data_IF_580371588972
#
_entry.id   IF_580371588972
#
_cell.length_a   1.000
_cell.length_b   1.000
_cell.length_c   1.000
_cell.angle_alpha   90.00
_cell.angle_beta   90.00
_cell.angle_gamma   90.00
#
_symmetry.space_group_name_H-M   'P 1'
#
loop_
_entity.id
_entity.type
_entity.pdbx_description
1 polymer ?
#
# COMPACT_ATOMS: atom_id res chain seq x y z
N UNK A 1 -6.13 -13.52 -2.97
CA UNK A 1 -5.47 -12.23 -2.61
C UNK A 1 -4.33 -11.40 -3.53
N UNK A 2 -3.86 -11.87 -4.49
CA UNK A 2 -3.48 -11.60 -5.75
C UNK A 2 -4.47 -10.83 -6.72
N UNK A 3 -5.82 -10.99 -6.85
CA UNK A 3 -6.10 -10.27 -7.56
C UNK A 3 -6.71 -8.96 -7.21
N UNK A 4 -7.05 -9.08 -5.44
CA UNK A 4 -7.29 -7.88 -4.55
C UNK A 4 -6.07 -7.01 -4.55
N UNK A 5 -4.58 -7.41 -4.50
CA UNK A 5 -3.51 -6.32 -4.58
C UNK A 5 -4.14 -5.67 -5.73
N UNK A 6 -4.41 -6.37 -7.32
CA UNK A 6 -4.20 -5.84 -8.26
C UNK A 6 -5.45 -4.41 -8.50
N UNK A 7 -6.50 -4.42 -7.74
CA UNK A 7 -7.75 -4.16 -7.61
C UNK A 7 -7.24 -2.80 -7.19
N UNK A 8 -6.65 -2.99 -5.96
CA UNK A 8 -6.72 -1.91 -4.86
C UNK A 8 -4.61 -1.17 -5.55
N UNK A 9 -4.18 -1.77 -6.33
CA UNK A 9 -3.15 -0.77 -7.08
C UNK A 9 -3.59 0.10 -8.20
N UNK A 10 -4.80 -0.63 -8.86
CA UNK A 10 -5.29 0.39 -9.65
C UNK A 10 -5.89 1.18 -9.44
N UNK A 11 -7.03 1.04 -8.20
CA UNK A 11 -7.40 2.59 -7.12
C UNK A 11 -6.43 3.20 -6.98
N UNK A 12 -5.31 2.99 -6.28
CA UNK A 12 -4.12 4.05 -5.93
C UNK A 12 -3.62 4.30 -7.26
N UNK A 13 -3.58 3.71 -8.60
CA UNK A 13 -2.85 4.44 -9.87
C UNK A 13 -4.20 5.70 -9.76
N UNK A 14 -5.32 5.53 -9.76
CA UNK A 14 -6.44 6.56 -10.21
C UNK A 14 -6.26 7.90 -9.07
N UNK A 15 -6.05 7.66 -8.19
CA UNK A 15 -6.23 8.16 -7.19
C UNK A 15 -4.84 9.07 -7.15
N UNK A 16 -3.35 8.74 -7.94
CA UNK A 16 -2.23 8.84 -7.97
C UNK A 16 -1.71 8.49 -8.76
N UNK A 17 -1.60 9.16 -10.48
CA UNK A 17 -1.74 9.15 -11.56
C UNK A 17 0.21 9.48 -12.10
N UNK A 18 0.63 9.85 -10.89
CA UNK A 18 2.45 10.38 -10.89
C UNK A 18 3.23 9.12 -10.45
N UNK A 19 2.22 7.84 -9.85
CA UNK A 19 2.98 6.83 -9.84
C UNK A 19 2.84 5.68 -10.45
N UNK A 20 4.23 4.93 -11.36
CA UNK A 20 4.01 3.90 -11.62
C UNK A 20 3.00 2.41 -10.95
N UNK A 21 2.81 1.94 -11.94
CA UNK A 21 2.10 0.26 -11.36
C UNK A 21 2.85 -0.35 -11.01
N UNK A 22 4.22 -0.78 -10.50
CA UNK A 22 4.83 -1.31 -9.96
C UNK A 22 5.08 -0.82 -8.62
N UNK A 23 5.59 0.65 -8.69
CA UNK A 23 5.52 1.37 -7.06
C UNK A 23 4.35 1.59 -6.32
N UNK A 24 2.93 2.08 -7.58
CA UNK A 24 1.77 1.41 -6.63
C UNK A 24 1.57 0.40 -5.69
N UNK A 25 2.06 -0.58 -6.41
CA UNK A 25 1.88 -2.22 -6.11
C UNK A 25 2.72 -2.33 -4.75
N UNK A 26 3.72 -2.15 -5.28
CA UNK A 26 4.79 -2.16 -3.98
C UNK A 26 4.17 -1.52 -2.50
N UNK A 27 2.88 -0.23 -3.09
CA UNK A 27 2.79 0.09 -1.65
C UNK A 27 1.93 -0.46 -0.99
N UNK A 28 0.60 -1.36 -2.20
CA UNK A 28 -0.35 -2.22 -1.36
C UNK A 28 -0.21 -3.13 -0.56
N UNK A 29 1.00 -3.90 -1.54
CA UNK A 29 1.58 -5.19 -0.89
C UNK A 29 2.26 -4.84 0.61
N UNK A 30 2.87 -3.82 0.83
CA UNK A 30 3.71 -3.48 2.39
C UNK A 30 2.77 -3.12 3.09
N UNK A 31 1.64 -2.09 3.14
CA UNK A 31 0.83 -1.89 3.99
C UNK A 31 -0.37 -2.88 3.91
N UNK A 32 -0.94 -3.70 3.38
CA UNK A 32 -1.58 -5.45 3.50
C UNK A 32 -0.40 -6.45 4.90
N UNK A 33 0.92 -6.40 4.08
CA UNK A 33 1.69 -7.10 4.62
C UNK A 33 1.98 -6.06 6.29
N UNK A 34 2.18 -4.67 6.62
CA UNK A 34 1.79 -4.11 7.84
C UNK A 34 1.50 -4.45 8.63
N UNK A 35 -0.26 -4.39 8.11
CA UNK A 35 -1.36 -4.61 8.81
C UNK A 35 -1.54 -5.89 9.36
N UNK A 36 -1.73 -7.08 8.43
CA UNK A 36 -1.03 -8.77 8.80
C UNK A 36 -0.65 -8.94 9.83
N UNK A 37 0.61 -8.15 9.88
CA UNK A 37 1.67 -8.11 10.91
C UNK A 37 1.05 -7.87 11.93
N UNK A 38 0.82 -6.44 11.98
CA UNK A 38 0.21 -5.81 13.15
C UNK A 38 -0.53 -6.38 14.22
N UNK A 39 -1.52 -6.96 13.22
CA UNK A 39 -2.86 -7.77 13.52
C UNK A 39 -3.00 -9.39 14.03
N UNK A 40 -1.70 -9.47 13.29
CA UNK A 40 -1.00 -11.26 13.99
C UNK A 40 -0.23 -10.95 15.67
N UNK A 41 0.31 -9.96 16.00
CA UNK A 41 1.01 -9.41 17.05
C UNK A 41 -0.18 -9.17 18.28
N UNK A 42 -1.31 -8.78 17.87
CA UNK A 42 -2.36 -8.30 18.53
C UNK A 42 -3.10 -9.29 19.34
N UNK A 43 -3.19 -10.46 18.61
CA UNK A 43 -3.75 -12.31 18.77
C UNK A 43 -5.00 -12.04 19.13
N UNK A 44 -5.55 -11.49 18.11
CA UNK A 44 -6.94 -11.13 17.40
C UNK A 44 -7.18 -12.76 16.21
N UNK A 45 -8.59 -12.78 16.51
CA UNK A 45 -8.59 -13.86 14.98
C UNK A 45 -8.48 -13.28 13.74
N UNK A 46 -7.32 -13.66 13.08
CA UNK A 46 -7.33 -12.51 11.50
C UNK A 46 -8.40 -13.31 10.64
N UNK A 47 -9.18 -12.40 10.69
CA UNK A 47 -10.73 -12.56 10.03
C UNK A 47 -10.20 -12.65 7.94
N UNK A 48 -9.12 -12.69 7.92
CA UNK A 48 -8.48 -12.75 6.73
C UNK A 48 -8.79 -11.17 5.92
N UNK A 49 -8.49 -11.23 4.63
CA UNK A 49 -7.70 -10.20 3.87
C UNK A 49 -8.87 -9.10 3.73
N UNK A 50 -10.03 -9.41 4.42
CA UNK A 50 -11.16 -8.45 4.22
C UNK A 50 -10.82 -7.11 4.60
N UNK A 51 -10.59 -7.33 6.11
CA UNK A 51 -10.66 -6.20 6.98
C UNK A 51 -9.12 -5.63 6.52
N UNK A 52 -7.78 -6.05 6.03
CA UNK A 52 -6.61 -5.18 5.33
C UNK A 52 -7.12 -4.53 4.26
N UNK A 53 -8.26 -5.23 3.61
CA UNK A 53 -8.91 -4.21 2.53
C UNK A 53 -9.42 -2.96 2.81
N UNK A 54 -10.29 -3.07 3.44
CA UNK A 54 -11.23 -2.02 4.21
C UNK A 54 -10.40 -0.42 4.61
N UNK A 55 -9.32 -1.27 5.58
CA UNK A 55 -8.17 -0.26 5.99
C UNK A 55 -7.18 0.41 4.59
N UNK A 56 -7.29 -0.60 3.76
CA UNK A 56 -6.09 -0.10 2.78
C UNK A 56 -6.51 0.91 1.64
N UNK A 57 -7.99 0.58 1.41
CA UNK A 57 -9.21 1.45 0.87
C UNK A 57 -9.06 2.69 1.12
N UNK A 58 -9.30 3.00 2.77
CA UNK A 58 -9.21 4.24 3.17
C UNK A 58 -7.97 5.17 3.46
N UNK A 59 -6.87 4.66 3.39
CA UNK A 59 -5.39 4.98 3.34
C UNK A 59 -5.88 5.48 2.19
N UNK A 60 -5.47 4.81 1.30
CA UNK A 60 -5.41 4.93 -0.25
C UNK A 60 -6.48 6.47 -0.42
N UNK A 61 -7.90 6.41 -0.67
CA UNK A 61 -8.64 7.53 -0.45
C UNK A 61 -7.90 8.71 0.62
N UNK A 62 -7.31 8.60 1.97
CA UNK A 62 -6.88 9.76 2.66
C UNK A 62 -5.40 10.26 2.40
N UNK A 63 -5.02 8.96 1.85
CA UNK A 63 -3.20 9.68 1.37
C UNK A 63 -2.35 9.58 -0.16
N UNK A 64 -3.50 8.46 -0.94
CA UNK A 64 -3.16 7.94 -1.37
C UNK A 64 -2.63 9.30 -2.82
N UNK A 65 -3.35 10.43 -2.77
CA UNK A 65 -2.80 11.40 -3.92
C UNK A 65 -1.49 12.00 -3.49
N UNK A 66 -0.64 11.71 -2.28
CA UNK A 66 0.65 12.40 -1.46
C UNK A 66 1.23 11.34 -1.17
N UNK A 67 0.74 9.72 -1.87
CA UNK A 67 2.34 8.80 -0.88
C UNK A 67 3.22 9.18 -1.75
N UNK A 68 3.44 9.59 -3.22
CA UNK A 68 4.99 10.07 -3.63
C UNK A 68 5.99 11.29 -2.65
N UNK A 69 5.11 12.11 -1.80
CA UNK A 69 5.77 12.96 -1.08
C UNK A 69 6.52 12.45 0.43
N UNK A 70 5.38 11.17 1.09
CA UNK A 70 5.68 10.28 1.88
C UNK A 70 6.86 9.82 1.96
N UNK A 71 6.99 9.29 0.78
CA UNK A 71 8.31 8.09 0.12
C UNK A 71 9.88 9.14 0.28
N UNK A 72 9.47 10.48 0.10
CA UNK A 72 10.55 11.39 0.35
C UNK A 72 10.89 12.04 2.01
N UNK A 73 9.53 11.81 2.75
CA UNK A 73 9.70 12.64 3.89
C UNK A 73 10.21 11.19 5.05
N UNK A 74 9.89 9.82 4.64
CA UNK A 74 9.96 8.63 5.57
C UNK A 74 11.51 8.14 4.85
N UNK A 75 12.71 7.68 5.91
CA UNK A 75 13.60 6.62 5.73
C UNK A 75 13.44 5.64 5.02
N UNK A 76 12.10 4.95 6.07
CA UNK A 76 11.85 3.63 5.88
C UNK A 76 11.32 3.51 4.32
N UNK A 77 11.48 4.01 3.63
CA UNK A 77 10.11 3.67 2.30
C UNK A 77 10.66 5.08 1.28
N UNK A 78 11.97 5.63 1.67
CA UNK A 78 13.26 6.09 0.47
C UNK A 78 13.54 5.05 -0.58
N UNK A 79 13.65 3.91 -0.22
CA UNK A 79 13.91 2.76 -1.26
C UNK A 79 13.01 2.78 -2.14
N UNK A 80 11.43 2.67 -1.64
CA UNK A 80 10.57 2.65 -2.79
C UNK A 80 10.41 3.47 -4.31
N UNK A 81 10.94 4.62 -3.72
CA UNK A 81 11.11 5.73 -5.12
C UNK A 81 12.60 5.88 -5.98
N UNK A 82 13.52 5.01 -4.94
CA UNK A 82 14.57 5.02 -5.76
C UNK A 82 14.79 4.05 -6.93
N UNK A 83 13.77 3.55 -7.18
CA UNK A 83 14.20 2.57 -8.30
C UNK A 83 13.96 3.48 -9.50
N UNK A 84 15.24 4.26 -9.75
CA UNK A 84 15.22 4.08 -11.47
C UNK A 84 15.86 3.27 -11.95
N UNK A 85 14.98 2.89 -13.26
CA UNK A 85 15.50 2.52 -13.93
C UNK A 85 16.76 1.94 -14.59
N UNK A 86 16.26 0.17 -14.71
CA UNK A 86 17.24 -0.24 -16.00
C UNK A 86 15.93 -0.31 -16.90
#
# INVERSE_FOLDING_TARGET
>A
MQRKINELTQELLRENPELTEEKARTWIELLVSDFESSYAKAGYDYRGFGAAEKIVRQWIASYGSRLHEFATSNPKYAHLLNDRLH
#
